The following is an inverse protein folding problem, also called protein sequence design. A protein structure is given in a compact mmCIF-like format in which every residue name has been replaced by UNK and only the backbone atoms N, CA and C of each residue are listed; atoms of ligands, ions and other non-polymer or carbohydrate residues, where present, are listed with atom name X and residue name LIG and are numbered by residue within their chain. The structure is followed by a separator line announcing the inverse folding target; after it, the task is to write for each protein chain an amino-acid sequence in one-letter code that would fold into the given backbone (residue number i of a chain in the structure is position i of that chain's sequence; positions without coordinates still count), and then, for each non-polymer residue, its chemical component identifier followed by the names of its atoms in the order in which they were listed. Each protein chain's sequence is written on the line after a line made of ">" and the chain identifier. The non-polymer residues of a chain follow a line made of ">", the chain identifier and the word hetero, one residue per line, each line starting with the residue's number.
data_IF_532355696868
#
_entry.id   IF_532355696868
#
_cell.length_a   1.000
_cell.length_b   1.000
_cell.length_c   1.000
_cell.angle_alpha   90.00
_cell.angle_beta   90.00
_cell.angle_gamma   90.00
#
_symmetry.space_group_name_H-M   'P 1'
#
loop_
_entity.id
_entity.type
_entity.pdbx_description
1 polymer ?
#
# COMPACT_ATOMS: atom_id res chain seq x y z
N UNK A 1 -16.43 35.61 24.78
CA UNK A 1 -16.48 34.14 24.94
C UNK A 1 -17.66 33.70 23.94
N UNK A 2 -17.40 32.96 22.91
CA UNK A 2 -18.28 32.31 22.27
C UNK A 2 -18.33 31.00 22.55
N UNK A 3 -19.10 30.63 23.46
CA UNK A 3 -19.13 29.07 23.63
C UNK A 3 -19.98 28.51 22.34
N UNK A 4 -18.98 27.55 21.93
CA UNK A 4 -19.46 26.32 20.31
C UNK A 4 -20.68 26.33 20.49
N UNK A 5 -21.48 25.62 19.74
CA UNK A 5 -22.81 25.75 19.22
C UNK A 5 -22.86 23.95 19.74
N UNK A 6 -24.06 23.95 20.62
CA UNK A 6 -23.71 22.38 21.28
C UNK A 6 -23.98 21.14 20.23
N UNK A 7 -23.38 20.47 20.21
CA UNK A 7 -23.12 19.17 18.99
C UNK A 7 -24.31 18.66 19.20
N UNK A 8 -25.22 18.87 18.79
CA UNK A 8 -26.49 17.91 18.03
C UNK A 8 -26.07 16.88 18.55
N UNK A 9 -26.88 15.73 18.87
CA UNK A 9 -26.77 14.08 19.51
C UNK A 9 -26.84 13.73 17.89
N UNK A 10 -26.06 12.98 17.32
CA UNK A 10 -25.98 12.62 15.97
C UNK A 10 -26.57 11.07 16.63
N UNK A 11 -27.48 10.71 16.45
CA UNK A 11 -27.99 9.12 16.26
C UNK A 11 -26.98 7.99 15.62
N UNK A 12 -27.08 7.01 16.52
CA UNK A 12 -25.49 6.04 15.81
C UNK A 12 -26.31 5.43 14.78
N UNK A 13 -27.75 4.57 14.84
CA UNK A 13 -28.29 4.34 13.15
C UNK A 13 -28.25 4.78 11.83
N UNK A 14 -27.92 6.49 12.16
CA UNK A 14 -27.92 7.56 11.07
C UNK A 14 -26.12 7.21 10.41
N UNK A 15 -25.46 7.00 11.51
CA UNK A 15 -24.00 6.89 10.32
C UNK A 15 -23.57 5.74 10.28
N UNK A 16 -24.01 4.40 11.05
CA UNK A 16 -23.73 3.02 10.67
C UNK A 16 -24.90 3.03 8.83
N UNK A 17 -26.12 4.03 8.72
CA UNK A 17 -26.58 3.70 8.03
C UNK A 17 -25.43 4.44 6.51
N UNK A 18 -25.05 5.41 6.87
CA UNK A 18 -23.96 6.28 6.00
C UNK A 18 -23.16 5.39 5.21
N UNK A 19 -22.48 4.76 6.42
CA UNK A 19 -21.21 3.81 6.37
C UNK A 19 -21.78 2.80 5.85
N UNK A 20 -22.72 2.08 5.93
CA UNK A 20 -23.20 0.51 4.92
C UNK A 20 -22.80 0.63 3.65
N UNK A 21 -23.73 2.10 3.28
CA UNK A 21 -23.84 2.46 1.94
C UNK A 21 -22.54 2.75 1.01
N UNK A 22 -21.61 3.46 1.53
CA UNK A 22 -20.41 3.57 1.78
C UNK A 22 -19.54 2.59 1.09
N UNK A 23 -19.61 1.38 2.12
CA UNK A 23 -18.91 0.11 1.87
C UNK A 23 -19.26 -0.51 1.11
N UNK A 24 -20.85 -0.58 0.57
CA UNK A 24 -21.44 -1.54 -0.47
C UNK A 24 -20.91 -0.48 -1.88
N UNK A 25 -21.13 0.68 -1.98
CA UNK A 25 -20.71 1.38 -3.26
C UNK A 25 -19.72 2.66 -2.89
N UNK A 26 -18.34 2.17 -3.16
CA UNK A 26 -17.44 2.94 -2.48
C UNK A 26 -17.29 4.69 -3.40
N UNK A 27 -17.94 4.45 -4.83
CA UNK A 27 -18.09 5.06 -5.42
C UNK A 27 -19.41 6.52 -5.52
N UNK A 28 -20.33 6.36 -3.94
CA UNK A 28 -21.02 6.45 -3.63
C UNK A 28 -21.31 8.47 -3.99
N UNK A 29 -21.56 9.66 -4.66
CA UNK A 29 -21.24 10.95 -3.95
C UNK A 29 -22.24 11.29 -2.79
N UNK A 30 -21.70 12.19 -2.35
CA UNK A 30 -22.30 12.70 -0.84
C UNK A 30 -24.06 13.36 -1.33
N UNK A 31 -23.99 13.50 -2.45
CA UNK A 31 -25.12 13.83 -2.98
C UNK A 31 -26.47 13.02 -3.10
N UNK A 32 -25.89 11.85 -3.55
CA UNK A 32 -26.80 10.57 -3.19
C UNK A 32 -26.67 10.47 -2.38
N UNK A 33 -26.25 9.89 -1.10
CA UNK A 33 -25.87 9.76 0.00
C UNK A 33 -27.42 10.81 0.80
N UNK A 34 -27.20 11.74 0.32
CA UNK A 34 -27.81 12.80 1.07
C UNK A 34 -29.32 12.77 0.86
N UNK A 35 -29.74 12.08 -0.54
CA UNK A 35 -31.10 11.81 -0.96
C UNK A 35 -31.39 10.48 -0.42
N UNK A 36 -30.65 9.94 -0.31
CA UNK A 36 -31.28 8.03 0.16
C UNK A 36 -30.87 7.95 1.91
N UNK A 37 -30.41 8.53 2.55
CA UNK A 37 -30.37 8.70 3.98
C UNK A 37 -30.73 9.75 5.02
N UNK A 38 -31.81 10.67 3.81
CA UNK A 38 -32.25 12.10 4.25
C UNK A 38 -31.64 13.00 5.25
N UNK A 39 -30.22 12.81 5.18
CA UNK A 39 -29.21 13.67 5.77
C UNK A 39 -28.32 14.73 5.40
N UNK A 40 -28.12 16.00 5.92
CA UNK A 40 -27.68 17.00 5.13
C UNK A 40 -26.44 16.53 4.49
N UNK A 41 -25.41 17.31 3.24
CA UNK A 41 -24.35 16.94 3.47
C UNK A 41 -23.04 16.99 4.53
N UNK A 42 -23.56 18.29 5.30
CA UNK A 42 -22.38 18.57 6.20
C UNK A 42 -22.35 17.34 6.93
N UNK A 43 -23.62 16.79 7.59
CA UNK A 43 -23.67 15.68 8.63
C UNK A 43 -22.88 14.63 8.26
N UNK A 44 -22.99 14.59 6.68
CA UNK A 44 -22.28 13.06 6.11
C UNK A 44 -20.48 13.62 5.51
N UNK A 45 -20.17 14.62 5.59
CA UNK A 45 -19.07 15.17 5.76
C UNK A 45 -18.10 14.89 7.02
N UNK A 46 -18.78 14.84 7.69
CA UNK A 46 -18.41 15.35 9.54
C UNK A 46 -17.99 13.88 9.48
N UNK A 47 -19.29 12.66 9.33
CA UNK A 47 -19.30 11.73 9.81
C UNK A 47 -17.81 10.67 8.47
N UNK A 48 -17.65 11.56 7.48
CA UNK A 48 -16.35 10.85 6.28
C UNK A 48 -14.98 11.41 7.19
N UNK A 49 -15.16 12.84 7.56
CA UNK A 49 -13.76 13.33 8.35
C UNK A 49 -13.36 12.38 9.83
N UNK A 50 -14.47 12.26 10.44
CA UNK A 50 -14.31 11.43 12.05
C UNK A 50 -14.22 10.05 11.57
N UNK A 51 -14.80 9.62 10.79
CA UNK A 51 -14.37 7.62 10.18
C UNK A 51 -13.21 8.23 9.56
N UNK A 52 -12.28 8.39 9.47
CA UNK A 52 -11.30 8.67 8.41
C UNK A 52 -11.35 8.66 6.38
N UNK A 53 -12.71 8.53 6.38
CA UNK A 53 -13.02 8.06 4.75
C UNK A 53 -12.94 9.61 4.21
N UNK A 54 -11.63 9.06 3.19
CA UNK A 54 -11.17 9.93 2.42
C UNK A 54 -11.51 9.48 1.51
N UNK A 55 -11.79 10.23 0.29
CA UNK A 55 -12.11 9.93 -1.28
C UNK A 55 -10.49 9.41 -2.09
N UNK A 56 -10.58 8.15 -3.08
CA UNK A 56 -9.69 7.40 -3.67
C UNK A 56 -9.23 8.71 -5.08
N UNK A 57 -8.62 9.45 -5.19
CA UNK A 57 -8.89 10.26 -6.35
C UNK A 57 -7.73 9.30 -7.06
N UNK A 58 -7.83 8.63 -7.99
CA UNK A 58 -6.85 8.40 -9.15
C UNK A 58 -6.78 9.11 -9.94
N UNK A 59 -5.03 9.65 -9.89
CA UNK A 59 -4.74 10.87 -11.23
C UNK A 59 -3.39 9.54 -11.52
N UNK A 60 -2.90 9.43 -13.01
CA UNK A 60 -1.81 8.76 -13.07
C UNK A 60 -0.64 10.20 -13.10
N UNK A 61 0.22 10.25 -12.38
CA UNK A 61 1.34 10.95 -11.91
C UNK A 61 2.44 10.31 -13.35
N UNK A 62 2.39 9.24 -13.95
CA UNK A 62 3.46 8.76 -14.94
C UNK A 62 2.98 8.33 -16.28
N UNK A 63 3.82 8.64 -17.20
CA UNK A 63 3.43 7.96 -18.31
C UNK A 63 2.84 6.14 -18.35
N UNK A 64 2.34 6.07 -18.64
CA UNK A 64 2.43 4.28 -18.78
C UNK A 64 2.53 3.69 -20.10
N UNK A 65 3.81 3.07 -20.16
CA UNK A 65 4.14 2.75 -21.71
C UNK A 65 2.97 1.03 -21.41
N UNK A 66 3.30 0.53 -22.93
CA UNK A 66 2.54 -0.73 -23.04
C UNK A 66 3.22 -1.72 -22.63
N UNK A 67 4.27 -1.70 -22.33
CA UNK A 67 4.99 -2.92 -21.64
C UNK A 67 5.32 -3.13 -20.07
N UNK A 68 4.59 -1.41 -19.09
CA UNK A 68 4.06 -1.76 -18.12
C UNK A 68 3.24 -2.57 -18.04
N UNK A 69 1.88 -2.89 -18.64
CA UNK A 69 0.23 -2.76 -18.65
C UNK A 69 0.49 -4.36 -18.00
N UNK A 70 1.50 -5.34 -18.49
CA UNK A 70 1.02 -7.28 -17.96
C UNK A 70 1.69 -7.33 -16.86
N UNK A 71 3.08 -6.44 -16.45
CA UNK A 71 3.77 -6.48 -14.94
C UNK A 71 3.06 -5.71 -13.84
N UNK A 72 2.50 -4.45 -14.67
CA UNK A 72 1.21 -4.01 -13.02
C UNK A 72 0.04 -4.85 -12.79
N UNK A 73 -0.74 -5.47 -13.98
CA UNK A 73 -1.72 -6.60 -13.60
C UNK A 73 -1.21 -7.64 -13.01
N UNK A 74 -0.36 -8.05 -13.33
CA UNK A 74 0.55 -9.46 -12.24
C UNK A 74 0.52 -8.94 -11.01
N UNK A 75 1.10 -7.76 -10.70
CA UNK A 75 1.85 -7.14 -9.34
C UNK A 75 0.67 -6.97 -8.57
N UNK A 76 -0.87 -6.18 -9.40
CA UNK A 76 -2.20 -6.35 -8.47
C UNK A 76 -2.27 -7.52 -8.42
N UNK A 77 -2.71 -8.63 -9.43
CA UNK A 77 -3.07 -9.71 -8.92
C UNK A 77 -2.47 -10.44 -7.63
N UNK A 78 -1.26 -10.80 -7.74
CA UNK A 78 -0.22 -10.79 -6.46
C UNK A 78 -0.78 -10.53 -5.43
N UNK A 79 -0.75 -9.12 -5.56
CA UNK A 79 -1.38 -8.43 -4.06
C UNK A 79 -2.55 -8.71 -3.64
N UNK A 80 -3.59 -8.78 -4.62
CA UNK A 80 -4.99 -9.50 -4.33
C UNK A 80 -5.02 -10.28 -3.53
N UNK A 81 -4.26 -11.53 -4.24
CA UNK A 81 -4.29 -12.61 -3.52
C UNK A 81 -3.96 -13.29 -2.28
N UNK A 82 -2.66 -12.26 -2.01
CA UNK A 82 -2.44 -12.14 -0.21
C UNK A 82 -3.07 -11.46 0.56
N UNK A 83 -3.88 -10.46 0.23
CA UNK A 83 -4.88 -10.03 1.07
C UNK A 83 -5.90 -10.81 1.17
N UNK A 84 -6.49 -11.50 0.00
CA UNK A 84 -7.50 -12.94 0.32
C UNK A 84 -6.88 -13.92 1.56
N UNK A 85 -5.56 -14.63 1.25
CA UNK A 85 -4.81 -15.51 2.18
C UNK A 85 -4.73 -14.64 3.82
N UNK A 86 -4.68 -13.47 3.68
CA UNK A 86 -4.41 -12.98 5.00
C UNK A 86 -5.29 -11.38 5.23
N UNK A 87 -5.84 -12.03 6.62
CA UNK A 87 -6.79 -10.36 6.90
C UNK A 87 -6.32 -9.82 7.64
N UNK A 88 -4.37 -9.97 8.51
CA UNK A 88 -3.58 -8.73 8.77
C UNK A 88 -2.71 -8.21 7.77
N UNK A 89 -3.14 -8.66 6.66
CA UNK A 89 -2.17 -7.87 5.55
C UNK A 89 -1.59 -6.82 5.45
N UNK A 90 -2.67 -5.76 6.09
CA UNK A 90 -2.26 -4.30 6.31
C UNK A 90 -1.38 -4.25 7.19
N UNK A 91 -0.87 -5.02 8.31
CA UNK A 91 0.03 -4.94 9.43
C UNK A 91 1.21 -5.00 8.63
N UNK A 92 1.37 -5.46 7.57
CA UNK A 92 2.28 -6.20 6.91
C UNK A 92 2.94 -5.09 5.82
N UNK A 93 1.99 -4.42 5.52
CA UNK A 93 2.34 -3.23 4.42
C UNK A 93 2.66 -1.69 5.43
N UNK A 94 1.83 -1.81 6.42
CA UNK A 94 2.08 -0.08 7.14
C UNK A 94 3.24 -0.37 8.05
N UNK A 95 4.00 0.53 7.50
CA UNK A 95 5.36 1.06 8.95
C UNK A 95 4.99 2.14 9.23
N UNK A 96 4.30 1.90 11.14
CA UNK A 96 3.76 2.56 11.90
C UNK A 96 4.94 3.86 12.58
N UNK A 97 6.44 3.70 12.42
CA UNK A 97 7.52 4.76 12.40
C UNK A 97 8.58 4.11 12.08
N UNK A 98 9.89 5.04 11.86
CA UNK A 98 10.89 4.86 11.48
C UNK A 98 11.54 3.54 12.03
N UNK A 99 11.68 3.73 13.64
CA UNK A 99 12.37 2.38 13.85
C UNK A 99 11.28 0.92 13.76
N UNK A 100 10.40 1.06 13.64
CA UNK A 100 9.63 -0.31 13.08
C UNK A 100 10.72 -0.57 11.43
N UNK A 101 10.71 0.44 10.69
CA UNK A 101 11.62 0.65 9.50
C UNK A 101 12.56 -0.41 9.14
N UNK A 102 13.23 0.49 10.44
CA UNK A 102 14.82 0.25 10.47
C UNK A 102 15.14 -1.94 10.91
N UNK A 103 13.65 -1.87 11.80
CA UNK A 103 14.70 -3.18 12.67
C UNK A 103 13.59 -4.03 10.98
N UNK A 104 13.18 -4.07 9.95
CA UNK A 104 12.66 -4.71 9.18
C UNK A 104 14.04 -4.29 8.20
N UNK A 105 14.07 -3.63 8.03
CA UNK A 105 15.75 -3.80 6.83
C UNK A 105 16.91 -4.40 7.45
N UNK A 106 17.00 -4.44 8.58
CA UNK A 106 17.92 -5.21 9.44
C UNK A 106 17.57 -6.52 9.61
N UNK A 107 16.39 -6.79 10.10
CA UNK A 107 15.95 -8.36 10.14
C UNK A 107 15.74 -8.86 8.59
N UNK A 108 15.58 -8.11 7.30
CA UNK A 108 15.85 -8.64 6.33
C UNK A 108 17.23 -8.73 5.53
N UNK A 109 18.11 -8.03 5.96
CA UNK A 109 19.41 -7.94 5.63
C UNK A 109 19.93 -9.31 6.71
N UNK A 110 19.87 -9.68 7.94
CA UNK A 110 20.13 -10.43 8.22
C UNK A 110 19.81 -12.17 7.76
N UNK A 111 18.44 -11.92 7.76
CA UNK A 111 17.80 -13.25 6.44
C UNK A 111 18.56 -13.71 5.23
N UNK A 112 19.17 -12.56 4.59
CA UNK A 112 20.27 -12.71 3.60
C UNK A 112 21.63 -12.83 4.05
N UNK A 113 22.10 -12.77 4.85
CA UNK A 113 23.35 -12.94 5.85
C UNK A 113 22.95 -14.56 5.99
N UNK A 114 22.41 -15.42 5.52
CA UNK A 114 22.06 -16.72 4.92
C UNK A 114 24.14 -17.66 4.22
N UNK A 115 24.67 -17.75 5.77
CA UNK A 115 26.09 -18.46 5.63
C UNK A 115 26.47 -18.90 4.01
N UNK A 116 25.52 -19.49 3.33
CA UNK A 116 25.14 -20.64 2.02
C UNK A 116 24.83 -19.39 1.11
N UNK A 117 24.31 -17.98 1.45
CA UNK A 117 23.86 -16.91 -0.09
C UNK A 117 25.46 -15.80 -0.31
N UNK A 118 25.95 -16.37 1.10
CA UNK A 118 26.95 -15.39 1.39
C UNK A 118 28.45 -16.05 0.65
N UNK A 119 28.19 -16.95 0.78
CA UNK A 119 29.54 -18.53 0.26
C UNK A 119 29.24 -18.41 -1.17
N UNK A 120 28.15 -18.11 -1.77
CA UNK A 120 27.56 -18.20 -3.51
C UNK A 120 27.82 -16.74 -4.03
N UNK A 121 27.52 -15.39 -3.13
CA UNK A 121 28.45 -14.25 -3.30
C UNK A 121 29.64 -14.42 -3.84
N UNK A 122 29.96 -14.55 -2.30
CA UNK A 122 31.62 -14.97 -2.47
C UNK A 122 32.24 -15.63 -3.91
N UNK A 123 31.81 -16.93 -4.14
CA UNK A 123 32.04 -17.58 -5.23
C UNK A 123 32.08 -17.22 -6.32
N UNK A 124 30.77 -16.57 -6.87
CA UNK A 124 30.48 -15.91 -8.01
C UNK A 124 31.46 -14.92 -8.07
N UNK A 125 32.11 -14.45 -7.56
CA UNK A 125 32.54 -12.91 -7.51
C UNK A 125 33.91 -13.31 -7.15
N UNK A 126 35.08 -14.14 -6.78
CA UNK A 126 35.69 -15.05 -7.43
C UNK A 126 36.34 -15.07 -8.46
N UNK A 127 35.34 -15.93 -8.54
CA UNK A 127 34.88 -16.92 -10.35
C UNK A 127 35.23 -15.52 -11.51
N UNK A 128 34.14 -14.65 -11.38
CA UNK A 128 34.66 -12.94 -12.68
C UNK A 128 35.88 -12.80 -12.08
N UNK A 129 36.46 -12.52 -11.25
CA UNK A 129 37.50 -12.00 -10.62
C UNK A 129 39.08 -12.59 -11.97
N UNK A 130 38.50 -14.10 -11.41
CA UNK A 130 40.14 -15.27 -12.14
C UNK A 130 39.45 -15.27 -13.35
N UNK A 131 38.31 -15.11 -13.91
CA UNK A 131 38.63 -14.86 -15.16
C UNK A 131 38.45 -13.14 -16.17
N UNK A 132 38.49 -12.33 -15.28
CA UNK A 132 39.14 -10.97 -15.79
C UNK A 132 40.47 -11.03 -15.67
N UNK A 133 40.82 -11.77 -14.54
CA UNK A 133 43.07 -11.72 -14.84
C UNK A 133 43.14 -12.57 -16.15
N UNK A 134 42.09 -14.00 -16.47
CA UNK A 134 42.58 -14.83 -17.23
C UNK A 134 42.61 -14.24 -18.41
N UNK A 135 41.69 -13.27 -18.95
CA UNK A 135 41.34 -12.72 -20.13
C UNK A 135 41.88 -11.08 -20.29
N UNK A 136 42.62 -11.39 -19.16
CA UNK A 136 43.18 -9.61 -19.56
C UNK A 136 42.86 -8.46 -19.36
N UNK A 137 40.83 -8.90 -18.77
CA UNK A 137 40.62 -7.70 -18.69
C UNK A 137 39.22 -7.66 -20.03
N UNK A 138 39.12 -8.63 -20.16
CA UNK A 138 38.57 -9.01 -21.86
C UNK A 138 37.09 -8.80 -21.24
N UNK A 139 36.38 -8.94 -22.00
CA UNK A 139 34.51 -8.98 -21.60
C UNK A 139 34.24 -10.33 -21.23
N UNK A 140 33.12 -10.19 -20.72
CA UNK A 140 32.32 -10.85 -19.86
C UNK A 140 30.89 -11.33 -20.91
N UNK A 141 31.20 -12.21 -21.98
CA UNK A 141 29.94 -12.35 -22.95
C UNK A 141 29.32 -13.74 -22.95
N UNK A 142 28.17 -13.66 -22.26
CA UNK A 142 27.27 -14.83 -21.65
C UNK A 142 28.00 -16.18 -21.05
N UNK A 143 27.67 -15.96 -20.02
CA UNK A 143 27.22 -17.45 -19.15
C UNK A 143 25.74 -17.10 -19.19
#
# INVERSE_FOLDING_TARGET
>A
MHAGRPRLTRTIPVEEEILERVDENPETSVKLLERQVRVSKSTINRVFTEQLIRPCHIQPVQELLPHDLPARLQFSQIIQQYRADDMDFHKKIFIENEKQLWNRIQNAVQELQNEETLRRVHFNFLCRIDFCINENGGHFEHL
#
